data_IF_498564150548
#
_entry.id   IF_498564150548
#
_cell.length_a   1.000
_cell.length_b   1.000
_cell.length_c   1.000
_cell.angle_alpha   90.00
_cell.angle_beta   90.00
_cell.angle_gamma   90.00
#
_symmetry.space_group_name_H-M   'P 1'
#
loop_
_entity.id
_entity.type
_entity.pdbx_description
1 polymer ?
#
# COMPACT_ATOMS: atom_id res chain seq x y z
N UNK A 1 -3.95 -12.73 21.70
CA UNK A 1 -4.34 -10.89 21.53
C UNK A 1 -3.13 -10.77 21.05
N UNK A 2 -2.70 -9.75 20.22
CA UNK A 2 -1.60 -8.92 19.85
C UNK A 2 -1.37 -7.59 19.10
N UNK A 3 -0.15 -6.63 19.78
CA UNK A 3 -0.71 -5.32 19.71
C UNK A 3 0.41 -4.90 18.29
N UNK A 4 -0.34 -4.18 17.81
CA UNK A 4 0.69 -3.99 15.96
C UNK A 4 0.18 -2.80 16.14
N UNK A 5 1.52 -2.08 16.19
CA UNK A 5 1.79 -0.37 15.53
C UNK A 5 1.65 -0.70 14.43
N UNK A 6 0.37 0.49 13.85
CA UNK A 6 0.58 1.37 12.12
C UNK A 6 0.07 2.27 12.20
N UNK A 7 0.66 3.13 11.86
CA UNK A 7 0.94 4.78 11.48
C UNK A 7 1.21 4.87 12.66
N UNK A 8 0.42 5.92 13.21
CA UNK A 8 0.28 6.60 14.75
C UNK A 8 -0.80 5.97 15.53
N UNK A 9 -1.33 4.73 15.23
CA UNK A 9 -2.10 3.80 16.09
C UNK A 9 -1.58 2.54 16.27
N UNK A 10 -2.20 2.47 17.70
CA UNK A 10 -1.95 0.78 18.39
C UNK A 10 -3.13 0.10 17.82
N UNK A 11 -3.11 -0.84 17.54
CA UNK A 11 -4.54 -1.76 16.85
C UNK A 11 -4.38 -3.21 17.80
N UNK A 12 -5.29 -3.97 18.42
CA UNK A 12 -5.48 -5.07 19.04
C UNK A 12 -6.02 -6.02 18.37
N UNK A 13 -5.36 -6.84 18.41
CA UNK A 13 -5.60 -7.96 17.35
C UNK A 13 -5.76 -9.80 18.08
N UNK A 14 -6.60 -10.46 18.19
CA UNK A 14 -7.01 -11.54 18.43
C UNK A 14 -6.52 -12.36 17.26
N UNK A 15 -5.57 -13.50 17.62
CA UNK A 15 -4.95 -14.15 16.62
C UNK A 15 -4.52 -15.34 17.42
N UNK A 16 -4.36 -16.91 16.89
CA UNK A 16 -4.08 -17.73 16.78
C UNK A 16 -1.96 -18.07 17.42
N UNK A 17 -1.77 -18.57 18.03
CA UNK A 17 -0.42 -18.29 18.36
C UNK A 17 1.03 -18.75 16.88
N UNK A 18 0.15 -19.82 16.54
CA UNK A 18 0.67 -19.92 15.02
C UNK A 18 0.51 -19.00 14.03
N UNK A 19 -0.22 -18.24 14.24
CA UNK A 19 -0.24 -16.76 12.88
C UNK A 19 0.82 -15.31 13.49
N UNK A 20 0.70 -15.10 14.80
CA UNK A 20 1.41 -14.43 15.61
C UNK A 20 2.30 -13.62 15.08
N UNK A 21 3.49 -14.91 14.39
CA UNK A 21 4.92 -14.01 13.91
C UNK A 21 4.57 -13.50 12.22
N UNK A 22 3.53 -14.46 11.20
CA UNK A 22 3.04 -13.78 10.18
C UNK A 22 2.54 -12.51 10.04
N UNK A 23 1.52 -12.12 11.58
CA UNK A 23 0.74 -11.13 11.46
C UNK A 23 1.90 -9.69 11.89
N UNK A 24 2.62 -10.20 12.75
CA UNK A 24 3.76 -9.20 13.60
C UNK A 24 4.46 -9.03 12.35
N UNK A 25 4.78 -9.65 11.21
CA UNK A 25 5.66 -9.56 9.88
C UNK A 25 5.21 -8.85 8.33
N UNK A 26 3.82 -9.02 8.52
CA UNK A 26 2.90 -8.21 7.98
C UNK A 26 2.30 -7.13 8.41
N UNK A 27 1.73 -6.54 9.99
CA UNK A 27 1.54 -5.72 10.29
C UNK A 27 3.26 -4.92 10.04
N UNK A 28 4.49 -4.79 10.14
CA UNK A 28 5.35 -4.14 10.01
C UNK A 28 5.55 -3.54 8.61
N UNK A 29 5.39 -4.46 7.68
CA UNK A 29 5.24 -4.39 6.09
C UNK A 29 4.43 -3.12 5.66
N UNK A 30 2.85 -3.41 6.61
CA UNK A 30 1.79 -2.33 6.49
C UNK A 30 1.93 -0.99 7.16
N UNK A 31 2.99 -1.10 8.30
CA UNK A 31 3.38 -0.38 8.82
C UNK A 31 4.28 0.66 8.10
N UNK A 32 5.39 0.36 7.48
CA UNK A 32 6.14 0.88 6.86
C UNK A 32 5.57 1.49 5.80
N UNK A 33 4.87 1.06 4.60
CA UNK A 33 3.97 1.55 3.91
C UNK A 33 3.34 2.69 4.13
N UNK A 34 2.17 2.70 5.12
CA UNK A 34 1.85 3.47 5.29
C UNK A 34 2.21 5.14 5.94
N UNK A 35 3.72 4.63 6.60
CA UNK A 35 4.98 5.92 6.93
C UNK A 35 5.24 6.47 5.20
N UNK A 36 5.60 5.61 4.78
CA UNK A 36 6.15 6.49 3.50
C UNK A 36 4.83 7.12 2.72
N UNK A 37 3.76 6.57 2.81
CA UNK A 37 2.72 7.76 2.33
C UNK A 37 2.00 8.51 2.78
N UNK A 38 2.40 8.33 4.37
CA UNK A 38 2.28 10.24 5.42
C UNK A 38 3.57 10.77 4.78
N UNK A 39 4.69 10.40 4.40
CA UNK A 39 5.76 11.26 3.40
C UNK A 39 5.36 11.76 2.22
N UNK A 40 5.00 10.89 1.30
CA UNK A 40 4.59 11.04 0.14
C UNK A 40 3.54 12.42 0.27
N UNK A 41 2.17 11.72 0.65
CA UNK A 41 1.46 12.67 0.71
C UNK A 41 1.04 13.86 2.02
N UNK A 42 1.98 14.69 1.76
CA UNK A 42 1.46 15.78 2.70
C UNK A 42 0.31 16.49 3.08
N UNK A 43 -0.39 16.08 4.38
CA UNK A 43 -1.74 16.50 4.79
C UNK A 43 -2.77 15.92 5.19
N UNK A 44 -2.58 13.95 4.15
CA UNK A 44 -3.45 13.47 4.49
C UNK A 44 -3.77 12.75 5.89
N UNK A 45 -5.24 13.09 6.42
CA UNK A 45 -5.26 11.62 7.64
C UNK A 45 -5.07 10.86 7.33
N UNK A 46 -4.96 10.07 9.35
CA UNK A 46 -4.43 8.04 8.83
C UNK A 46 -5.32 7.65 8.14
N UNK A 47 -6.72 7.58 8.55
CA UNK A 47 -8.17 7.16 7.64
C UNK A 47 -7.40 7.15 6.34
N UNK A 48 -7.38 8.34 5.47
CA UNK A 48 -7.39 8.00 4.63
C UNK A 48 -5.98 7.26 3.89
N UNK A 49 -4.58 7.51 4.48
CA UNK A 49 -3.37 6.71 4.27
C UNK A 49 -3.68 5.02 4.49
N UNK A 50 -4.26 4.91 5.14
CA UNK A 50 -4.91 3.33 5.65
C UNK A 50 -5.70 3.12 4.36
N UNK A 51 -6.74 3.88 3.83
CA UNK A 51 -7.40 3.37 2.14
C UNK A 51 -6.69 3.37 1.42
N UNK A 52 -5.48 4.94 1.25
CA UNK A 52 -4.80 4.28 -0.37
C UNK A 52 -4.14 3.30 -0.04
N UNK A 53 -3.29 2.76 1.30
CA UNK A 53 -2.57 1.95 0.97
C UNK A 53 -3.24 0.42 1.19
N UNK A 54 -4.49 0.11 1.63
CA UNK A 54 -5.30 -1.16 1.16
C UNK A 54 -5.95 -1.04 -0.57
N UNK A 55 -6.26 0.26 -1.00
CA UNK A 55 -6.34 0.32 -2.80
C UNK A 55 -5.22 -0.10 -2.98
N UNK A 56 -3.16 0.32 -2.89
CA UNK A 56 -2.82 -0.35 -3.36
C UNK A 56 -2.21 -1.34 -3.42
N UNK A 57 -2.57 -2.51 -2.56
CA UNK A 57 -2.56 -3.63 -1.90
C UNK A 57 -3.50 -4.64 -2.74
N UNK A 58 -4.34 -4.27 -3.30
CA UNK A 58 -5.34 -4.59 -3.71
C UNK A 58 -5.01 -5.12 -5.67
N UNK A 59 -4.93 -3.41 -5.92
CA UNK A 59 -3.68 -3.55 -7.00
C UNK A 59 -3.13 -4.31 -7.25
N UNK A 60 -1.67 -4.30 -6.45
CA UNK A 60 -0.53 -5.28 -6.35
C UNK A 60 -1.19 -7.34 -6.23
N UNK A 61 -2.18 -7.19 -5.61
CA UNK A 61 -2.69 -8.59 -5.70
C UNK A 61 -2.98 -8.73 -7.11
N UNK A 62 -3.60 -7.83 -7.99
CA UNK A 62 -4.41 -8.20 -9.01
C UNK A 62 -3.31 -8.42 -9.69
N UNK A 63 -2.50 -7.36 -9.75
CA UNK A 63 -1.12 -7.57 -10.61
C UNK A 63 -0.46 -9.00 -10.54
N UNK A 64 -0.08 -9.32 -9.17
CA UNK A 64 0.43 -10.48 -8.90
C UNK A 64 -0.16 -11.72 -9.50
N UNK A 65 -1.28 -11.51 -9.57
CA UNK A 65 -2.27 -12.74 -10.29
C UNK A 65 -1.95 -12.85 -11.68
N UNK A 66 -1.47 -11.69 -12.05
CA UNK A 66 -1.09 -11.94 -13.98
C UNK A 66 0.56 -11.92 -14.05
N UNK A 67 1.20 -11.88 -13.00
CA UNK A 67 2.68 -11.95 -13.53
C UNK A 67 2.97 -13.60 -12.88
N UNK A 68 2.52 -14.41 -12.73
CA UNK A 68 2.67 -15.98 -12.47
C UNK A 68 2.37 -16.52 -13.20
N UNK A 69 2.48 -15.93 -14.65
CA UNK A 69 2.11 -16.75 -15.98
C UNK A 69 3.69 -15.95 -16.82
N UNK A 70 4.64 -15.36 -16.76
CA UNK A 70 5.24 -14.73 -17.97
C UNK A 70 6.70 -15.00 -16.95
N UNK A 71 7.71 -16.14 -17.55
CA UNK A 71 8.99 -16.71 -17.29
C UNK A 71 9.91 -15.61 -17.48
N UNK A 72 10.83 -15.40 -16.48
CA UNK A 72 12.36 -15.57 -16.79
C UNK A 72 12.45 -14.66 -18.19
N UNK A 73 12.35 -13.64 -18.10
CA UNK A 73 13.41 -12.78 -18.81
C UNK A 73 13.90 -10.99 -17.90
N UNK A 74 15.17 -11.36 -17.76
CA UNK A 74 15.91 -10.07 -17.20
C UNK A 74 15.51 -8.56 -17.47
N UNK A 75 15.14 -7.97 -17.23
CA UNK A 75 14.62 -6.39 -17.40
C UNK A 75 15.52 -5.60 -16.93
N UNK A 76 15.63 -4.70 -17.68
CA UNK A 76 16.78 -3.80 -17.33
C UNK A 76 16.32 -2.72 -16.39
N UNK A 77 17.28 -2.05 -15.55
CA UNK A 77 16.56 -1.21 -14.17
C UNK A 77 16.24 0.12 -14.44
N UNK A 78 16.42 0.09 -15.91
CA UNK A 78 15.78 1.54 -17.01
C UNK A 78 14.55 1.56 -17.16
N UNK A 79 13.77 0.09 -17.70
CA UNK A 79 12.22 0.01 -18.15
C UNK A 79 11.97 -0.11 -16.77
N UNK A 80 12.14 -0.25 -15.45
CA UNK A 80 11.81 -0.47 -14.24
C UNK A 80 11.24 1.28 -13.35
N UNK A 81 11.91 1.76 -14.28
CA UNK A 81 11.91 3.17 -13.91
C UNK A 81 10.69 4.18 -14.43
N UNK A 82 10.56 3.60 -15.75
CA UNK A 82 9.73 4.57 -16.69
C UNK A 82 8.59 3.80 -16.62
N UNK A 83 8.27 2.31 -16.07
CA UNK A 83 6.88 1.74 -15.67
C UNK A 83 6.55 2.24 -14.14
N UNK A 84 7.30 2.57 -13.19
CA UNK A 84 7.02 3.18 -12.08
C UNK A 84 6.61 4.81 -11.86
N UNK A 85 7.74 5.08 -13.31
CA UNK A 85 6.81 6.78 -13.55
C UNK A 85 5.93 6.77 -13.70
N UNK A 86 5.47 6.30 -14.67
CA UNK A 86 4.37 6.05 -15.73
C UNK A 86 2.81 5.60 -14.34
N UNK A 87 3.26 4.57 -13.61
CA UNK A 87 2.48 4.27 -12.89
C UNK A 87 2.32 5.61 -11.90
N UNK A 88 3.29 6.61 -11.63
CA UNK A 88 3.20 7.40 -10.34
C UNK A 88 2.52 8.51 -10.96
N UNK A 89 2.71 9.25 -12.11
CA UNK A 89 1.31 10.04 -12.55
C UNK A 89 0.20 9.65 -12.70
N UNK A 90 -0.21 8.54 -13.01
CA UNK A 90 -1.31 7.67 -12.82
C UNK A 90 -2.22 7.56 -11.55
N UNK A 91 -1.33 7.31 -10.48
CA UNK A 91 -1.56 7.25 -8.76
C UNK A 91 -1.99 8.83 -8.60
N UNK A 92 -1.31 9.78 -9.24
CA UNK A 92 -1.69 11.13 -8.74
C UNK A 92 -2.82 11.76 -9.55
N UNK A 93 -2.81 10.96 -10.52
CA UNK A 93 -4.31 11.46 -11.31
C UNK A 93 -5.18 11.11 -10.69
N UNK A 94 -5.60 9.96 -9.92
CA UNK A 94 -6.56 9.42 -9.59
C UNK A 94 -6.97 9.12 -8.63
N UNK A 95 -6.21 9.62 -7.62
CA UNK A 95 -5.89 10.67 -6.18
C UNK A 95 -6.72 11.97 -6.09
N UNK A 96 -6.24 12.89 -6.91
CA UNK A 96 -6.68 14.11 -7.67
C UNK A 96 -8.34 13.66 -7.80
N UNK A 97 -8.68 13.06 -8.76
CA UNK A 97 -10.24 13.28 -9.01
C UNK A 97 -11.12 12.11 -7.67
N UNK A 98 -10.39 11.85 -6.83
CA UNK A 98 -11.17 11.23 -5.77
C UNK A 98 -11.56 12.61 -4.64
N UNK A 99 -10.19 13.32 -5.08
CA UNK A 99 -10.52 14.55 -3.62
C UNK A 99 -11.65 15.23 -4.13
N UNK A 100 -11.82 15.59 -5.42
CA UNK A 100 -12.71 16.39 -5.87
C UNK A 100 -13.91 15.44 -5.76
N UNK A 101 -14.34 14.42 -5.83
CA UNK A 101 -15.82 14.33 -5.31
C UNK A 101 -15.65 14.03 -4.21
N UNK A 102 -14.81 13.70 -3.14
CA UNK A 102 -15.58 13.88 -1.40
C UNK A 102 -15.11 15.14 -1.41
N UNK A 103 -14.81 16.75 -2.03
CA UNK A 103 -14.96 17.91 -1.54
C UNK A 103 -16.72 18.30 -2.17
N UNK A 104 -17.19 17.57 -2.94
CA UNK A 104 -18.37 18.09 -3.21
C UNK A 104 -19.89 17.14 -2.97
N UNK A 105 -19.12 16.79 -1.83
CA UNK A 105 -20.48 15.95 -0.85
C UNK A 105 -20.01 16.72 -0.07
#
# INVERSE_FOLDING_TARGET
MVELPIGKSLYKITCETSEKEKLLYLAAKLNKRVNELSLSLKNADEKTLLVIAALTLEEELEHNDISEQEDEEKLNEQDMYDAVSENMENIADTIEKLIVKIQNY
#
